data_IF_653682285464
#
_entry.id   IF_653682285464
#
_cell.length_a   1.000
_cell.length_b   1.000
_cell.length_c   1.000
_cell.angle_alpha   90.00
_cell.angle_beta   90.00
_cell.angle_gamma   90.00
#
_symmetry.space_group_name_H-M   'P 1'
#
loop_
_entity.id
_entity.type
_entity.pdbx_description
1 polymer ?
#
# COMPACT_ATOMS: atom_id res chain seq x y z
N UNK A 1 -26.46 -9.35 -17.07
CA UNK A 1 -25.72 -9.60 -15.81
C UNK A 1 -25.96 -8.72 -14.75
N UNK A 2 -26.05 -9.49 -13.75
CA UNK A 2 -25.91 -7.92 -12.60
C UNK A 2 -24.92 -7.34 -12.54
N UNK A 3 -25.15 -5.68 -12.51
CA UNK A 3 -23.84 -4.87 -12.69
C UNK A 3 -23.02 -5.62 -11.14
N UNK A 4 -21.92 -5.42 -11.82
CA UNK A 4 -20.62 -4.79 -10.82
C UNK A 4 -20.63 -4.17 -9.70
N UNK A 5 -20.98 -4.87 -8.54
CA UNK A 5 -20.93 -3.96 -7.43
C UNK A 5 -19.50 -3.82 -6.73
N UNK A 6 -19.00 -2.65 -7.86
CA UNK A 6 -17.76 -2.62 -7.46
C UNK A 6 -17.30 -1.35 -5.87
N UNK A 7 -17.16 -2.26 -5.01
CA UNK A 7 -17.05 -2.24 -3.86
C UNK A 7 -16.03 -0.52 -3.87
N UNK A 8 -16.08 0.51 -2.79
CA UNK A 8 -14.95 1.24 -2.54
C UNK A 8 -13.25 0.89 -2.21
N UNK A 9 -12.45 0.49 -2.72
CA UNK A 9 -11.16 0.19 -2.51
C UNK A 9 -10.83 0.70 -1.40
N UNK A 10 -9.91 0.05 -0.62
CA UNK A 10 -9.25 0.58 0.69
C UNK A 10 -8.36 1.24 0.80
N UNK A 11 -8.15 2.49 0.74
CA UNK A 11 -7.08 3.50 0.98
C UNK A 11 -6.07 3.13 2.06
N UNK A 12 -4.70 3.05 1.66
CA UNK A 12 -3.46 3.08 2.63
C UNK A 12 -2.52 4.09 2.39
N UNK A 13 -2.31 5.17 3.37
CA UNK A 13 -1.58 5.95 3.75
C UNK A 13 0.24 5.43 3.93
N UNK A 14 1.04 4.84 2.82
CA UNK A 14 2.13 4.50 3.07
C UNK A 14 3.34 5.75 3.88
N UNK A 15 3.06 5.55 5.37
CA UNK A 15 4.04 6.97 6.09
C UNK A 15 5.51 6.57 6.06
N UNK A 16 5.41 5.21 5.66
CA UNK A 16 6.84 4.48 5.36
C UNK A 16 8.22 4.86 6.45
N UNK A 17 9.19 5.93 5.68
CA UNK A 17 10.00 6.56 7.05
C UNK A 17 10.11 8.12 7.00
N UNK A 18 8.56 8.49 5.98
CA UNK A 18 8.65 10.11 6.01
C UNK A 18 8.37 10.51 7.66
N UNK A 19 8.25 9.99 8.44
CA UNK A 19 8.39 10.95 9.95
C UNK A 19 9.54 10.75 10.33
N UNK A 20 11.02 10.71 9.25
CA UNK A 20 12.47 11.31 9.82
C UNK A 20 12.75 10.36 11.02
N UNK A 21 12.39 9.40 11.91
CA UNK A 21 12.52 9.11 13.05
C UNK A 21 11.93 9.87 14.53
N UNK A 22 10.94 10.91 13.83
CA UNK A 22 10.56 11.74 15.22
C UNK A 22 8.99 11.01 15.28
N UNK A 23 8.58 10.53 16.48
CA UNK A 23 7.38 9.68 16.64
C UNK A 23 6.30 11.18 17.00
N UNK A 24 6.33 11.98 17.27
CA UNK A 24 5.54 13.43 17.14
C UNK A 24 4.94 13.74 15.81
N UNK A 25 6.05 13.40 14.60
CA UNK A 25 6.18 13.42 13.55
C UNK A 25 5.25 12.36 12.76
N UNK A 26 5.41 11.80 13.32
CA UNK A 26 4.84 10.00 13.10
C UNK A 26 3.30 10.20 13.26
N UNK A 27 2.86 10.52 14.39
CA UNK A 27 1.64 11.00 15.05
C UNK A 27 0.65 11.94 14.22
N UNK A 28 1.69 13.12 13.73
CA UNK A 28 0.75 14.29 13.25
C UNK A 28 0.66 14.07 11.74
N UNK A 29 1.22 12.88 11.34
CA UNK A 29 0.94 12.38 9.76
C UNK A 29 -0.57 11.10 10.26
N UNK A 30 -0.36 10.30 11.34
CA UNK A 30 -1.30 9.56 11.34
C UNK A 30 -2.60 10.36 11.44
N UNK A 31 -2.72 11.49 12.38
CA UNK A 31 -4.23 12.54 12.52
C UNK A 31 -4.15 13.10 11.21
N UNK A 32 -3.05 13.78 10.36
CA UNK A 32 -3.70 13.79 9.33
C UNK A 32 -4.41 12.92 7.83
N UNK A 33 -3.47 11.69 7.69
CA UNK A 33 -4.54 11.02 7.22
C UNK A 33 -5.79 10.06 7.26
N UNK A 34 -5.99 9.96 9.32
CA UNK A 34 -7.24 9.75 9.26
C UNK A 34 -8.11 10.53 9.18
N UNK A 35 -7.86 12.01 10.03
CA UNK A 35 -8.92 12.97 9.53
C UNK A 35 -8.73 14.11 8.43
N UNK A 36 -8.14 14.08 7.81
CA UNK A 36 -8.25 15.05 6.82
C UNK A 36 -8.36 14.47 5.14
N UNK A 37 -7.44 13.54 5.34
CA UNK A 37 -7.47 12.42 4.11
C UNK A 37 -8.34 11.40 3.93
N UNK A 38 -8.73 10.83 5.34
CA UNK A 38 -10.17 9.81 5.07
C UNK A 38 -9.79 8.57 4.63
N UNK A 39 -8.10 8.04 4.93
CA UNK A 39 -7.80 6.82 4.35
C UNK A 39 -8.33 5.92 5.57
N UNK A 40 -8.35 4.88 5.04
CA UNK A 40 -8.89 3.65 6.04
C UNK A 40 -7.63 2.53 6.65
N UNK A 41 -6.36 3.21 6.37
CA UNK A 41 -5.29 2.66 7.12
C UNK A 41 -4.26 3.57 6.68
N UNK A 42 -2.98 3.85 7.95
CA UNK A 42 -1.97 4.01 7.94
C UNK A 42 -0.75 2.93 7.76
N UNK A 43 0.05 2.99 7.38
CA UNK A 43 1.46 1.79 7.27
C UNK A 43 2.62 2.51 7.09
N UNK A 44 3.74 1.83 8.46
CA UNK A 44 5.12 2.00 8.28
C UNK A 44 5.52 0.85 7.70
N UNK A 45 6.88 0.82 8.47
CA UNK A 45 8.01 0.03 7.95
C UNK A 45 8.62 -0.40 9.26
N UNK A 46 8.68 -1.71 9.59
CA UNK A 46 9.88 -1.82 10.57
C UNK A 46 10.72 -3.10 10.43
N UNK A 47 11.96 -2.66 10.46
CA UNK A 47 13.27 -3.27 10.11
C UNK A 47 14.22 -3.39 11.06
N UNK A 48 14.93 -4.73 11.30
CA UNK A 48 16.72 -4.33 11.75
C UNK A 48 17.59 -4.56 10.58
N UNK A 49 18.10 -3.00 10.95
CA UNK A 49 19.34 -3.08 9.75
C UNK A 49 20.15 -3.90 9.90
N UNK A 50 20.70 -3.98 10.90
CA UNK A 50 22.02 -5.51 11.47
C UNK A 50 21.16 -6.53 10.49
N UNK A 51 20.51 -7.20 10.76
CA UNK A 51 19.77 -8.43 10.26
C UNK A 51 19.86 -8.29 8.86
N UNK A 52 19.72 -7.20 8.33
CA UNK A 52 18.91 -6.86 6.47
C UNK A 52 19.82 -6.45 5.78
N UNK A 53 21.51 -5.97 6.46
CA UNK A 53 21.90 -5.22 5.36
C UNK A 53 23.42 -6.21 5.79
N UNK A 54 24.39 -6.53 4.75
CA UNK A 54 25.96 -7.14 4.94
C UNK A 54 26.61 -6.25 5.77
N UNK A 55 27.93 -6.28 6.18
CA UNK A 55 28.83 -5.36 7.09
C UNK A 55 29.26 -4.48 5.73
N UNK A 56 29.08 -4.90 4.61
CA UNK A 56 29.68 -3.96 3.62
C UNK A 56 29.09 -2.43 3.11
N UNK A 57 27.57 -2.93 3.16
CA UNK A 57 26.57 -2.06 3.06
C UNK A 57 25.90 -1.23 4.31
N UNK A 58 26.00 -1.98 5.02
CA UNK A 58 25.55 -0.92 6.60
C UNK A 58 26.90 -0.04 6.73
N UNK A 59 28.38 -0.33 6.20
CA UNK A 59 29.19 0.58 6.47
C UNK A 59 29.44 1.64 4.71
N UNK A 60 28.52 1.79 3.79
CA UNK A 60 28.72 2.20 2.76
C UNK A 60 27.97 3.65 3.13
N UNK A 61 28.93 4.61 2.78
CA UNK A 61 28.14 5.71 2.38
C UNK A 61 26.62 5.60 1.90
N UNK A 62 25.69 6.35 2.23
CA UNK A 62 24.48 6.74 1.83
C UNK A 62 24.73 6.94 0.39
N UNK A 63 23.92 6.60 -1.04
CA UNK A 63 24.11 6.99 -2.16
C UNK A 63 24.02 8.22 -2.58
N UNK A 64 22.70 8.78 -1.90
CA UNK A 64 22.68 10.15 -2.26
C UNK A 64 22.67 10.76 -0.97
N UNK A 65 24.15 11.51 -0.31
CA UNK A 65 24.37 11.94 0.49
C UNK A 65 23.53 13.42 1.59
N UNK A 66 22.59 13.96 0.60
CA UNK A 66 21.53 15.07 0.80
C UNK A 66 20.47 14.37 1.70
N UNK A 67 20.35 12.57 1.68
CA UNK A 67 19.35 12.31 2.09
C UNK A 67 19.91 11.58 3.45
N UNK A 68 20.96 11.30 3.57
CA UNK A 68 21.62 10.44 4.79
C UNK A 68 21.08 11.05 6.32
N UNK A 69 20.81 10.59 7.50
CA UNK A 69 20.47 10.21 8.37
C UNK A 69 21.64 10.24 9.52
N UNK A 70 23.04 9.72 8.94
CA UNK A 70 23.95 9.05 9.22
C UNK A 70 25.04 9.23 8.33
N UNK A 71 26.39 8.82 8.95
CA UNK A 71 27.61 8.70 8.30
C UNK A 71 27.56 7.60 7.36
N UNK A 72 27.16 6.61 7.92
CA UNK A 72 26.78 5.29 6.97
C UNK A 72 25.20 4.95 6.62
N UNK A 73 25.28 3.77 5.73
CA UNK A 73 23.85 3.65 5.37
C UNK A 73 23.41 3.26 6.46
N UNK A 74 23.90 2.13 7.35
CA UNK A 74 23.45 0.84 8.48
C UNK A 74 22.81 2.42 9.52
N UNK A 75 23.73 3.25 10.14
CA UNK A 75 23.17 4.43 10.98
C UNK A 75 22.26 5.49 10.42
N UNK A 76 21.84 5.59 9.24
CA UNK A 76 20.58 6.35 8.52
C UNK A 76 19.94 5.19 7.99
N UNK A 77 19.73 4.24 8.34
CA UNK A 77 18.62 3.26 8.66
C UNK A 77 18.13 2.90 9.72
N UNK A 78 19.15 2.99 11.34
CA UNK A 78 19.04 2.86 12.26
C UNK A 78 18.36 4.16 12.59
N UNK A 79 18.46 5.33 12.75
CA UNK A 79 17.76 6.74 12.54
C UNK A 79 16.42 6.40 12.30
N UNK A 80 15.70 6.00 11.00
CA UNK A 80 14.79 5.64 10.95
C UNK A 80 13.58 4.94 11.33
N UNK A 81 14.35 4.10 12.00
CA UNK A 81 13.77 2.96 12.55
C UNK A 81 13.11 3.13 14.24
N UNK A 82 11.70 2.87 14.04
CA UNK A 82 11.25 2.74 15.81
C UNK A 82 11.33 1.21 16.26
N UNK A 83 11.21 1.43 17.84
CA UNK A 83 11.29 0.15 18.47
C UNK A 83 9.85 -0.46 18.26
N UNK A 84 9.41 -1.18 18.55
CA UNK A 84 8.58 -1.99 19.05
C UNK A 84 7.36 -1.55 19.60
N UNK A 85 8.06 -0.95 21.30
CA UNK A 85 7.27 -0.14 21.63
C UNK A 85 5.98 0.88 21.36
N UNK A 86 7.32 2.21 19.90
CA UNK A 86 6.96 2.84 19.62
C UNK A 86 5.78 2.55 18.53
N UNK A 87 6.03 1.41 17.77
CA UNK A 87 5.11 1.02 17.35
C UNK A 87 3.60 0.52 17.92
N UNK A 88 3.57 0.07 19.02
CA UNK A 88 2.46 -0.23 19.95
C UNK A 88 1.91 1.40 20.24
N UNK A 89 2.82 2.12 20.47
CA UNK A 89 2.25 3.42 20.66
C UNK A 89 1.42 4.10 19.47
N UNK A 90 2.26 4.09 18.31
CA UNK A 90 1.74 4.22 17.15
C UNK A 90 0.03 3.74 16.76
N UNK A 91 0.41 2.10 16.78
CA UNK A 91 -1.00 1.47 16.61
C UNK A 91 -2.31 1.90 17.73
N UNK A 92 -1.85 2.33 18.90
CA UNK A 92 -3.00 2.72 19.59
C UNK A 92 -3.47 4.10 19.27
N UNK A 93 -2.61 5.10 18.69
CA UNK A 93 -2.84 6.31 18.45
C UNK A 93 -3.63 6.33 16.74
N UNK A 94 -3.14 5.33 15.87
CA UNK A 94 -4.04 5.24 15.08
C UNK A 94 -5.51 5.14 15.23
N UNK A 95 -5.59 3.77 16.19
CA UNK A 95 -6.93 3.13 16.43
C UNK A 95 -7.94 4.79 17.55
N UNK A 96 -6.99 5.58 17.89
CA UNK A 96 -7.88 6.54 18.75
C UNK A 96 -8.23 7.83 17.60
N UNK A 97 -7.58 7.73 16.65
CA UNK A 97 -7.88 8.63 15.39
C UNK A 97 -8.99 7.63 14.53
N UNK A 98 -9.56 6.42 14.61
CA UNK A 98 -10.05 5.94 13.97
C UNK A 98 -9.82 5.39 12.72
N UNK A 99 -8.29 4.87 12.46
CA UNK A 99 -7.65 4.79 11.17
C UNK A 99 -7.06 3.33 11.74
N UNK A 100 -7.07 2.01 10.68
CA UNK A 100 -6.36 0.88 11.07
C UNK A 100 -4.92 0.95 10.40
N UNK A 101 -3.81 0.43 11.79
CA UNK A 101 -2.67 0.46 11.91
C UNK A 101 -1.89 -0.78 11.20
N UNK A 102 -1.05 -0.21 10.07
CA UNK A 102 -0.07 -1.98 10.11
C UNK A 102 1.21 -1.06 9.69
N UNK A 103 2.08 -2.02 9.33
CA UNK A 103 3.36 -1.86 9.18
C UNK A 103 4.10 -3.15 8.03
N UNK A 104 5.04 -3.05 7.24
CA UNK A 104 5.63 -3.68 6.62
C UNK A 104 6.80 -4.27 7.44
N UNK A 105 6.80 -5.40 7.18
CA UNK A 105 8.22 -6.41 7.38
C UNK A 105 8.97 -6.75 6.59
N UNK A 106 10.62 -6.61 6.92
CA UNK A 106 11.41 -6.71 5.94
C UNK A 106 12.10 -8.07 6.08
N UNK A 107 12.44 -8.67 7.59
CA UNK A 107 13.42 -9.21 8.33
C UNK A 107 12.87 -9.95 9.36
N UNK A 108 13.20 -11.53 9.37
CA UNK A 108 12.72 -12.28 10.52
C UNK A 108 12.63 -11.64 12.31
N UNK A 109 13.44 -11.09 12.58
CA UNK A 109 13.12 -10.19 13.69
C UNK A 109 11.82 -9.10 13.81
N UNK A 110 12.16 -8.22 12.60
CA UNK A 110 10.94 -7.67 12.84
C UNK A 110 9.43 -7.99 12.17
N UNK A 111 9.76 -9.55 12.07
CA UNK A 111 8.27 -9.90 11.44
C UNK A 111 7.53 -10.48 12.96
N UNK A 112 8.80 -11.38 13.98
CA UNK A 112 8.48 -11.39 15.24
C UNK A 112 7.93 -10.82 16.12
N UNK A 113 8.91 -9.73 15.96
CA UNK A 113 8.08 -8.46 16.76
C UNK A 113 6.71 -8.40 16.24
N UNK A 114 6.30 -7.89 15.10
CA UNK A 114 4.89 -7.41 14.74
C UNK A 114 3.77 -8.76 14.58
N UNK A 115 4.28 -10.01 14.70
CA UNK A 115 3.37 -10.89 14.72
C UNK A 115 2.95 -10.74 16.32
N UNK A 116 3.74 -10.40 17.35
CA UNK A 116 3.37 -9.86 19.21
C UNK A 116 2.36 -8.54 18.83
N UNK A 117 2.66 -7.92 17.72
CA UNK A 117 1.60 -6.74 17.88
C UNK A 117 0.71 -6.89 17.76
N UNK A 118 0.16 -8.03 16.65
CA UNK A 118 -0.96 -8.46 15.74
C UNK A 118 -1.79 -7.30 15.28
N UNK A 119 -0.94 -6.07 14.57
CA UNK A 119 -1.79 -5.63 13.49
C UNK A 119 -2.95 -6.63 12.54
N UNK A 120 -4.08 -5.67 12.20
CA UNK A 120 -5.31 -6.36 11.27
C UNK A 120 -4.31 -7.04 10.05
N UNK A 121 -2.90 -6.39 9.67
CA UNK A 121 -2.71 -6.66 8.15
C UNK A 121 -1.47 -6.32 8.75
N UNK A 122 -0.18 -7.26 7.77
CA UNK A 122 0.71 -6.67 7.55
C UNK A 122 1.75 -6.98 6.00
N UNK A 123 2.50 -6.15 5.94
CA UNK A 123 3.09 -6.07 4.35
C UNK A 123 4.30 -6.77 4.12
N UNK A 124 4.12 -7.53 3.47
CA UNK A 124 5.81 -7.58 2.32
C UNK A 124 6.01 -7.14 1.55
N UNK A 125 7.34 -6.45 1.73
CA UNK A 125 7.39 -5.01 0.55
C UNK A 125 7.82 -6.05 -0.81
N UNK A 126 8.20 -5.29 -2.03
CA UNK A 126 8.73 -5.90 -2.89
C UNK A 126 10.14 -6.61 -3.22
N UNK A 127 10.86 -6.15 -2.00
CA UNK A 127 12.38 -6.10 -1.75
C UNK A 127 12.77 -7.78 -1.15
N UNK A 128 11.60 -8.11 -0.44
CA UNK A 128 11.44 -8.89 0.60
C UNK A 128 10.85 -10.41 0.55
N UNK A 129 9.97 -10.11 -0.60
CA UNK A 129 8.92 -11.46 -1.01
C UNK A 129 9.39 -12.14 -1.53
N UNK A 130 11.20 -13.14 -1.80
CA UNK A 130 11.26 -14.18 -1.99
C UNK A 130 12.29 -14.61 -0.74
N UNK A 131 11.84 -13.72 0.47
CA UNK A 131 12.54 -14.31 1.27
C UNK A 131 11.73 -15.51 2.31
N UNK A 132 11.92 -16.67 1.53
CA UNK A 132 11.01 -18.33 2.21
C UNK A 132 10.58 -18.04 3.90
N UNK A 133 11.31 -18.19 4.31
CA UNK A 133 11.47 -18.27 6.30
C UNK A 133 10.79 -16.91 6.41
N UNK A 134 10.55 -15.65 6.55
CA UNK A 134 9.44 -14.95 6.48
C UNK A 134 7.97 -15.11 5.86
N UNK A 135 8.30 -15.66 4.72
CA UNK A 135 6.72 -16.23 4.14
C UNK A 135 6.10 -17.05 5.29
N UNK A 136 7.05 -18.10 5.33
CA UNK A 136 6.47 -19.48 6.09
C UNK A 136 6.27 -19.28 7.49
N UNK A 137 7.21 -18.60 8.20
CA UNK A 137 6.77 -17.09 9.53
C UNK A 137 5.35 -16.67 9.46
N UNK A 138 4.87 -16.14 8.42
CA UNK A 138 3.86 -15.11 8.97
C UNK A 138 2.93 -16.01 8.69
N UNK A 139 3.02 -17.16 7.84
CA UNK A 139 1.82 -18.47 7.27
C UNK A 139 1.26 -18.57 8.82
N UNK A 140 2.25 -19.38 9.62
CA UNK A 140 2.26 -19.94 10.64
C UNK A 140 1.91 -19.49 11.93
N UNK A 141 2.47 -17.95 12.18
CA UNK A 141 2.45 -16.96 13.37
C UNK A 141 1.26 -16.12 13.27
N UNK A 142 0.94 -15.50 12.10
CA UNK A 142 0.88 -14.56 11.70
C UNK A 142 -1.05 -14.37 11.92
N UNK A 143 -2.24 -14.22 12.45
CA UNK A 143 -3.43 -14.48 12.54
C UNK A 143 -4.12 -13.76 11.46
N UNK A 144 -3.53 -12.48 11.07
CA UNK A 144 -4.21 -11.70 10.03
C UNK A 144 -4.08 -11.33 9.13
N UNK A 145 -4.31 -11.06 7.71
CA UNK A 145 -3.94 -10.69 6.46
C UNK A 145 -2.76 -10.27 6.25
N UNK A 146 -2.30 -10.71 5.18
CA UNK A 146 -1.19 -10.92 4.68
C UNK A 146 -1.13 -10.23 3.13
N UNK A 147 -0.09 -8.89 3.37
CA UNK A 147 -0.41 -7.71 1.70
C UNK A 147 0.89 -8.38 1.30
N UNK A 148 0.95 -8.64 -0.02
CA UNK A 148 2.30 -8.88 -0.41
C UNK A 148 2.67 -7.90 -2.26
N UNK A 149 3.91 -7.10 -2.26
CA UNK A 149 4.10 -6.28 -3.44
C UNK A 149 4.48 -7.22 -4.44
N UNK A 150 4.38 -7.19 -5.63
CA UNK A 150 4.91 -8.27 -6.74
C UNK A 150 6.23 -6.79 -7.90
N UNK A 151 6.78 -5.94 -7.23
CA UNK A 151 7.56 -5.69 -7.28
C UNK A 151 9.19 -6.29 -7.37
N UNK A 152 9.81 -6.03 -8.88
CA UNK A 152 11.21 -6.60 -9.15
C UNK A 152 10.81 -8.11 -8.94
N UNK A 153 9.77 -8.67 -9.59
CA UNK A 153 9.43 -9.82 -9.12
C UNK A 153 9.20 -11.01 -10.41
N UNK A 154 9.85 -11.81 -11.10
CA UNK A 154 9.69 -12.17 -12.39
C UNK A 154 8.44 -13.48 -12.40
N UNK A 155 7.48 -13.95 -13.46
CA UNK A 155 6.67 -14.86 -13.06
C UNK A 155 6.86 -15.72 -12.39
N UNK A 156 7.99 -16.47 -12.46
CA UNK A 156 8.60 -17.71 -12.02
C UNK A 156 8.54 -17.76 -10.40
N UNK A 157 9.16 -16.63 -9.79
CA UNK A 157 8.72 -15.92 -8.62
C UNK A 157 7.65 -16.15 -8.01
N UNK A 158 6.51 -15.21 -8.69
CA UNK A 158 5.32 -14.74 -8.05
C UNK A 158 4.50 -16.03 -8.41
N UNK A 159 4.44 -17.26 -9.23
CA UNK A 159 4.33 -18.68 -9.09
C UNK A 159 4.53 -19.23 -7.76
N UNK A 160 5.90 -19.33 -7.59
CA UNK A 160 6.22 -19.55 -6.33
C UNK A 160 5.38 -19.08 -4.94
N UNK A 161 5.62 -17.92 -5.03
CA UNK A 161 4.95 -17.00 -3.80
C UNK A 161 3.48 -17.59 -3.51
N UNK A 162 2.63 -17.53 -4.84
CA UNK A 162 1.35 -18.40 -4.60
C UNK A 162 1.48 -19.26 -4.24
N UNK A 163 2.57 -20.15 -4.95
CA UNK A 163 2.21 -21.88 -3.99
C UNK A 163 2.48 -22.22 -2.95
N UNK A 164 3.75 -21.10 -2.24
CA UNK A 164 3.67 -21.70 -0.78
C UNK A 164 2.66 -20.73 -0.35
N UNK A 165 1.55 -20.01 -0.38
CA UNK A 165 0.58 -19.53 0.12
C UNK A 165 -0.50 -20.58 0.10
N UNK A 166 -0.86 -21.17 -0.66
CA UNK A 166 -1.77 -22.01 -1.23
C UNK A 166 -1.11 -23.72 -0.09
N UNK A 167 -0.03 -23.91 -0.61
CA UNK A 167 0.38 -25.12 0.27
C UNK A 167 0.22 -25.05 2.01
N UNK A 168 0.58 -24.10 2.42
CA UNK A 168 0.10 -23.64 3.63
C UNK A 168 -1.74 -23.17 4.73
N UNK A 169 -2.30 -23.60 3.03
CA UNK A 169 -3.57 -23.13 3.48
C UNK A 169 -4.20 -21.80 3.85
N UNK A 170 -2.98 -20.92 2.87
CA UNK A 170 -3.47 -19.04 3.77
C UNK A 170 -3.74 -18.17 2.24
N UNK A 171 -3.54 -18.85 1.22
CA UNK A 171 -4.15 -18.23 -0.03
C UNK A 171 -5.40 -17.08 0.09
N UNK A 172 -6.40 -17.58 0.88
CA UNK A 172 -7.58 -16.66 0.94
C UNK A 172 -7.02 -15.75 2.50
N UNK A 173 -5.83 -15.35 2.69
CA UNK A 173 -5.66 -14.38 3.65
C UNK A 173 -4.62 -13.57 2.64
N UNK A 174 -4.31 -13.65 1.09
CA UNK A 174 -3.14 -12.65 0.59
C UNK A 174 -3.90 -11.49 -0.08
N UNK A 175 -3.15 -10.68 -0.32
CA UNK A 175 -3.27 -9.62 -0.79
C UNK A 175 -2.17 -9.28 -1.90
N UNK A 176 -2.60 -9.44 -3.17
CA UNK A 176 -1.41 -9.37 -4.61
C UNK A 176 -1.42 -8.21 -4.70
N UNK A 177 -0.48 -7.44 -4.27
CA UNK A 177 -0.28 -6.02 -5.26
C UNK A 177 0.59 -5.83 -6.78
N UNK A 178 0.09 -5.67 -7.61
CA UNK A 178 0.47 -5.00 -8.75
C UNK A 178 1.55 -3.63 -8.39
N UNK A 179 2.57 -3.65 -8.48
CA UNK A 179 3.54 -2.73 -8.29
C UNK A 179 4.60 -2.44 -8.94
N UNK A 180 5.22 -1.18 -9.47
CA UNK A 180 6.48 -1.05 -10.19
C UNK A 180 7.74 -0.10 -8.89
N UNK A 181 8.59 -0.92 -8.62
CA UNK A 181 9.46 -0.40 -8.10
C UNK A 181 10.69 0.57 -8.24
N UNK A 182 10.12 1.96 -8.04
CA UNK A 182 10.69 3.00 -8.52
C UNK A 182 10.56 4.45 -7.88
N UNK A 183 10.89 5.09 -8.02
CA UNK A 183 11.11 6.77 -6.71
C UNK A 183 11.04 7.87 -7.41
N UNK A 184 10.29 8.40 -8.47
CA UNK A 184 9.11 8.42 -8.66
C UNK A 184 9.02 6.93 -10.27
N UNK A 185 7.83 6.41 -10.62
CA UNK A 185 7.53 5.58 -11.20
C UNK A 185 7.42 6.61 -13.00
N UNK A 186 8.00 6.63 -14.11
CA UNK A 186 7.27 6.75 -15.17
C UNK A 186 5.90 6.47 -15.78
N UNK A 187 5.07 7.18 -16.29
CA UNK A 187 3.82 6.60 -16.77
C UNK A 187 3.88 5.44 -17.16
N UNK A 188 4.84 5.11 -18.15
CA UNK A 188 4.82 4.19 -18.86
C UNK A 188 5.34 2.94 -18.93
N UNK A 189 6.03 3.05 -17.04
CA UNK A 189 6.56 2.17 -16.46
C UNK A 189 5.57 1.47 -15.72
N UNK A 190 4.23 2.18 -15.45
CA UNK A 190 3.70 2.07 -14.67
C UNK A 190 2.82 0.50 -14.79
N UNK A 191 2.84 -0.36 -15.69
CA UNK A 191 2.23 -1.57 -16.34
C UNK A 191 0.72 -1.52 -15.20
N UNK A 192 0.02 -0.87 -15.74
CA UNK A 192 -1.56 -0.83 -14.96
C UNK A 192 -2.14 -2.14 -15.32
N UNK A 193 -1.65 -2.71 -16.35
CA UNK A 193 -2.79 -4.00 -16.91
C UNK A 193 -2.34 -5.43 -16.22
N UNK A 194 -0.79 -5.18 -14.96
CA UNK A 194 -0.81 -6.02 -14.22
C UNK A 194 -2.03 -6.31 -13.10
N UNK A 195 -2.70 -5.31 -12.51
CA UNK A 195 -3.97 -5.06 -11.59
C UNK A 195 -5.00 -6.18 -12.45
N UNK A 196 -5.15 -5.97 -13.82
CA UNK A 196 -6.33 -6.91 -13.97
C UNK A 196 -5.56 -7.99 -14.72
N UNK A 197 -4.59 -8.49 -14.73
CA UNK A 197 -4.04 -10.22 -14.99
C UNK A 197 -4.03 -10.58 -13.52
N UNK A 198 -3.18 -9.77 -12.55
CA UNK A 198 -3.77 -10.43 -11.32
C UNK A 198 -4.63 -10.82 -11.02
N UNK A 199 -5.85 -10.44 -11.18
CA UNK A 199 -7.53 -10.36 -10.97
C UNK A 199 -7.54 -11.73 -11.61
N UNK A 200 -7.37 -11.49 -13.06
CA UNK A 200 -7.89 -12.94 -14.08
C UNK A 200 -6.91 -14.00 -13.83
N UNK A 201 -5.71 -14.36 -12.77
CA UNK A 201 -4.77 -15.38 -12.62
C UNK A 201 -5.41 -15.88 -11.29
N UNK A 202 -5.92 -14.68 -9.90
CA UNK A 202 -5.37 -15.32 -8.91
C UNK A 202 -6.94 -14.91 -8.20
N UNK A 203 -7.78 -13.71 -8.71
CA UNK A 203 -8.74 -13.50 -8.14
C UNK A 203 -10.02 -13.63 -7.48
N UNK A 204 -10.13 -15.19 -7.62
CA UNK A 204 -11.13 -16.04 -7.11
C UNK A 204 -9.97 -16.76 -5.79
N UNK A 205 -8.80 -17.05 -5.46
CA UNK A 205 -8.40 -17.87 -4.49
C UNK A 205 -7.95 -16.90 -3.66
N UNK A 206 -7.16 -15.63 -3.99
CA UNK A 206 -6.63 -14.63 -2.92
C UNK A 206 -7.72 -13.81 -2.52
N UNK A 207 -7.24 -13.13 -1.17
CA UNK A 207 -8.03 -12.27 -0.48
C UNK A 207 -8.67 -10.89 -1.62
N UNK A 208 -7.72 -10.51 -2.18
CA UNK A 208 -8.05 -9.64 -3.04
C UNK A 208 -6.32 -9.05 -4.14
N UNK A 209 -6.73 -8.31 -4.80
CA UNK A 209 -5.76 -7.63 -6.02
C UNK A 209 -5.83 -6.07 -5.25
N UNK A 210 -4.29 -5.58 -5.40
CA UNK A 210 -4.26 -4.32 -4.92
C UNK A 210 -3.48 -3.50 -6.23
N UNK A 211 -3.17 -1.97 -6.01
CA UNK A 211 -2.10 -1.88 -6.67
C UNK A 211 -1.62 -0.56 -5.47
N UNK A 212 -0.08 -0.82 -5.51
CA UNK A 212 0.38 0.39 -4.77
C UNK A 212 1.56 1.03 -5.99
N UNK A 213 1.47 2.33 -5.66
CA UNK A 213 1.78 3.35 -6.23
C UNK A 213 2.77 4.24 -6.22
N UNK A 214 3.76 4.66 -7.21
CA UNK A 214 5.11 5.42 -6.50
C UNK A 214 5.67 6.27 -7.89
N UNK A 215 3.65 6.53 -8.93
CA UNK A 215 4.06 7.40 -9.89
C UNK A 215 3.55 9.07 -9.26
N UNK A 216 3.43 10.28 -10.28
CA UNK A 216 3.30 11.27 -9.92
C UNK A 216 1.97 11.51 -9.88
N UNK A 217 0.75 12.40 -9.53
CA UNK A 217 -0.34 12.47 -9.26
C UNK A 217 -1.21 11.62 -8.57
N UNK A 218 -2.43 11.49 -9.38
CA UNK A 218 -3.70 10.34 -8.88
C UNK A 218 -4.45 9.03 -10.00
N UNK A 219 -4.17 9.77 -10.90
CA UNK A 219 -4.99 9.54 -12.32
C UNK A 219 -4.59 7.49 -12.29
N UNK A 220 -3.59 7.10 -12.19
CA UNK A 220 -3.26 5.70 -12.87
C UNK A 220 -3.70 5.13 -11.37
N UNK A 221 -3.88 5.39 -10.32
CA UNK A 221 -4.89 4.97 -9.26
C UNK A 221 -6.37 4.99 -9.39
N UNK A 222 -7.04 5.82 -10.15
CA UNK A 222 -7.98 5.63 -10.50
C UNK A 222 -8.95 4.71 -11.42
N UNK A 223 -7.69 4.50 -12.45
CA UNK A 223 -7.55 3.52 -13.33
C UNK A 223 -7.05 2.23 -12.93
N UNK A 224 -6.56 2.05 -12.06
CA UNK A 224 -6.08 0.67 -11.22
C UNK A 224 -7.92 0.37 -10.70
N UNK A 225 -8.79 1.17 -9.77
CA UNK A 225 -9.89 0.57 -9.29
C UNK A 225 -10.68 0.16 -10.29
N UNK A 226 -10.53 0.75 -11.76
CA UNK A 226 -11.63 0.15 -12.88
C UNK A 226 -11.27 -1.49 -13.40
N UNK A 227 -9.40 -1.61 -13.21
CA UNK A 227 -9.42 -2.74 -13.70
C UNK A 227 -9.14 -3.51 -12.57
N UNK A 228 -9.79 -2.97 -11.86
CA UNK A 228 -10.18 -3.97 -10.68
C UNK A 228 -9.18 -4.14 -8.67
N UNK A 229 -8.13 -3.54 -8.97
CA UNK A 229 -7.86 -2.99 -7.41
C UNK A 229 -8.69 -2.60 -6.51
N UNK A 230 -8.86 -4.13 -5.36
CA UNK A 230 -9.88 -3.31 -3.91
C UNK A 230 -8.70 -2.82 -3.30
N UNK A 231 -7.35 -2.09 -3.06
CA UNK A 231 -6.30 -1.88 -2.13
C UNK A 231 -5.68 -0.90 -2.91
N UNK A 232 -5.50 0.23 -2.81
CA UNK A 232 -4.74 0.98 -3.19
C UNK A 232 -3.94 1.79 -2.01
N UNK A 233 -2.48 1.23 -2.37
CA UNK A 233 -1.42 1.87 -1.24
C UNK A 233 -0.39 3.31 -2.08
N UNK A 234 -0.72 4.16 -1.21
CA UNK A 234 0.19 5.63 -1.65
C UNK A 234 1.26 5.64 -0.88
N UNK A 235 2.20 5.85 -1.12
CA UNK A 235 3.34 7.35 0.18
C UNK A 235 2.76 8.40 0.63
N UNK A 236 2.47 8.95 1.69
CA UNK A 236 2.30 9.97 2.37
C UNK A 236 3.45 10.85 3.29
N UNK A 237 3.22 11.87 2.84
CA UNK A 237 4.24 13.02 3.90
C UNK A 237 3.28 14.68 3.75
N UNK A 238 3.68 14.72 4.76
CA UNK A 238 3.41 15.91 5.00
C UNK A 238 3.82 17.19 4.09
N UNK A 239 4.88 17.07 3.86
CA UNK A 239 6.19 17.68 2.54
C UNK A 239 7.01 17.31 1.55
N UNK A 240 6.72 17.32 0.54
CA UNK A 240 7.55 16.65 -0.43
C UNK A 240 8.89 16.99 -0.42
N UNK A 241 9.25 18.32 -0.01
CA UNK A 241 10.56 18.85 0.10
C UNK A 241 11.39 18.48 1.20
N UNK A 242 10.59 17.74 2.14
CA UNK A 242 11.52 17.18 3.49
C UNK A 242 12.74 16.21 3.11
N UNK A 243 13.86 16.26 3.76
CA UNK A 243 14.65 14.79 3.82
C UNK A 243 14.51 13.58 3.77
N UNK A 244 14.85 13.11 3.21
CA UNK A 244 14.33 11.54 2.90
C UNK A 244 13.95 10.80 1.08
N UNK A 245 14.13 9.84 0.89
CA UNK A 245 14.11 9.10 -0.26
C UNK A 245 12.75 8.60 -1.14
N UNK A 246 11.70 8.88 -0.38
CA UNK A 246 10.16 8.57 -0.34
C UNK A 246 9.33 9.87 -0.80
N UNK A 247 9.73 10.86 -0.39
CA UNK A 247 8.60 12.01 -0.24
C UNK A 247 8.65 12.85 -1.77
N UNK A 248 9.75 12.22 -2.51
CA UNK A 248 9.55 12.99 -3.86
C UNK A 248 8.12 12.31 -4.44
N UNK A 249 7.96 11.04 -4.01
CA UNK A 249 6.61 10.04 -5.15
C UNK A 249 5.50 9.83 -4.01
N UNK A 250 5.46 10.67 -2.99
CA UNK A 250 4.51 10.73 -1.88
C UNK A 250 3.68 11.93 -2.34
N UNK A 251 2.16 11.55 -2.04
CA UNK A 251 1.52 12.22 -1.62
C UNK A 251 1.41 12.92 -0.40
N UNK A 252 0.88 14.49 -0.52
CA UNK A 252 0.34 15.06 0.35
C UNK A 252 -0.63 15.34 1.06
N UNK A 253 -1.07 16.13 1.86
CA UNK A 253 -2.26 16.09 2.38
C UNK A 253 -3.73 16.12 1.50
N UNK A 254 -3.52 17.15 0.59
CA UNK A 254 -4.67 17.81 -0.40
C UNK A 254 -4.56 15.96 -1.54
N UNK A 255 -3.42 15.67 -1.90
CA UNK A 255 -3.03 14.55 -3.02
C UNK A 255 -4.10 13.87 -2.19
N UNK A 256 -3.55 12.81 -1.44
CA UNK A 256 -4.40 11.84 -0.64
C UNK A 256 -5.99 11.82 -0.38
N UNK A 257 -6.24 13.02 0.21
CA UNK A 257 -7.58 13.35 0.45
C UNK A 257 -8.35 12.94 -0.98
N UNK A 258 -7.66 13.73 -2.24
CA UNK A 258 -8.23 13.92 -3.38
C UNK A 258 -8.57 12.35 -3.77
N UNK A 259 -7.52 11.72 -3.71
CA UNK A 259 -7.07 10.22 -3.94
C UNK A 259 -8.67 9.39 -3.41
N UNK A 260 -8.47 9.54 -1.84
CA UNK A 260 -9.26 8.57 -1.30
C UNK A 260 -10.94 9.22 -1.36
N UNK A 261 -11.16 10.39 -1.88
CA UNK A 261 -12.75 11.10 -2.80
C UNK A 261 -12.82 10.12 -3.76
N UNK A 262 -12.03 10.51 -4.63
CA UNK A 262 -12.20 9.95 -6.03
C UNK A 262 -12.12 8.43 -6.14
N UNK A 263 -11.78 7.59 -5.46
CA UNK A 263 -11.57 6.15 -5.37
C UNK A 263 -13.44 6.13 -5.01
N UNK A 264 -13.48 6.45 -3.74
CA UNK A 264 -15.07 6.14 -3.30
C UNK A 264 -16.35 6.65 -4.61
N UNK A 265 -15.58 7.71 -5.11
CA UNK A 265 -17.03 8.42 -5.83
C UNK A 265 -16.91 7.48 -7.24
N UNK A 266 -15.51 7.43 -7.49
CA UNK A 266 -15.46 6.54 -9.16
C UNK A 266 -16.10 4.55 -8.80
N UNK A 267 -16.00 4.12 -7.58
CA UNK A 267 -16.72 3.40 -7.11
C UNK A 267 -18.30 2.47 -7.43
N UNK A 268 -18.76 4.38 -6.99
CA UNK A 268 -20.66 4.66 -6.89
C UNK A 268 -20.72 4.83 -8.74
N UNK A 269 -20.13 5.45 -9.23
CA UNK A 269 -20.02 5.24 -10.67
C UNK A 269 -19.97 4.04 -11.65
N UNK A 270 -18.81 2.80 -11.29
CA UNK A 270 -18.48 1.97 -11.76
C UNK A 270 -19.91 0.80 -12.03
N UNK A 271 -21.50 1.19 -12.50
CA UNK A 271 -22.13 0.32 -12.57
C UNK A 271 -22.80 0.27 -14.07
N UNK A 272 -23.51 -0.35 -13.92
CA UNK A 272 -24.27 -0.08 -15.55
C UNK A 272 -25.80 -0.03 -15.05
N UNK A 273 -26.66 0.73 -16.32
CA UNK A 273 -27.78 1.33 -15.99
C UNK A 273 -28.66 0.46 -15.55
N UNK A 274 -29.37 0.44 -14.42
CA UNK A 274 -30.46 -0.22 -14.06
C UNK A 274 -31.43 -0.56 -14.61
N UNK A 275 -32.02 0.46 -15.70
CA UNK A 275 -32.94 0.91 -16.48
C UNK A 275 -32.31 1.61 -17.89
N UNK A 276 -33.04 1.09 -18.53
CA UNK A 276 -32.75 1.94 -20.02
C UNK A 276 -33.06 3.64 -19.89
N UNK A 277 -33.93 4.02 -19.33
CA UNK A 277 -33.62 5.77 -19.09
C UNK A 277 -33.82 5.86 -17.74
N UNK A 278 -32.65 6.20 -17.06
CA UNK A 278 -32.69 6.58 -15.88
C UNK A 278 -34.12 7.67 -15.55
N UNK A 279 -34.60 8.01 -13.82
CA UNK A 279 -35.40 8.62 -13.57
C UNK A 279 -35.02 10.24 -13.98
N UNK A 280 -33.48 10.30 -13.63
CA UNK A 280 -32.83 11.83 -13.59
C UNK A 280 -33.37 12.42 -15.04
N UNK A 281 -33.26 11.10 -16.25
CA UNK A 281 -32.84 11.80 -17.99
C UNK A 281 -34.35 11.85 -18.07
N UNK A 282 -35.41 11.51 -17.63
CA UNK A 282 -36.59 11.42 -17.80
C UNK A 282 -37.00 13.26 -18.19
N UNK A 283 -37.23 13.96 -17.31
CA UNK A 283 -37.52 15.35 -17.96
C UNK A 283 -36.71 15.98 -18.89
N UNK A 284 -35.45 15.75 -19.28
CA UNK A 284 -34.70 15.94 -20.37
C UNK A 284 -35.03 15.30 -21.57
N UNK A 285 -35.41 14.23 -21.47
CA UNK A 285 -36.21 13.44 -22.76
C UNK A 285 -37.64 13.63 -23.57
N UNK A 286 -38.12 14.29 -22.30
CA UNK A 286 -39.48 14.59 -22.70
C UNK A 286 -39.40 16.20 -23.07
N UNK A 287 -38.59 16.51 -22.79
CA UNK A 287 -38.41 18.17 -23.08
C UNK A 287 -37.12 18.13 -24.52
N UNK A 288 -36.31 17.14 -25.14
CA UNK A 288 -35.39 17.47 -25.81
C UNK A 288 -35.39 16.09 -26.87
N UNK A 289 -35.44 15.07 -26.69
CA UNK A 289 -35.04 14.36 -27.46
C UNK A 289 -36.06 14.32 -28.70
N UNK A 290 -35.07 14.23 -29.79
CA UNK A 290 -36.25 14.04 -31.02
C UNK A 290 -37.15 13.24 -31.25
N UNK A 291 -38.27 13.69 -31.74
CA UNK A 291 -39.18 12.19 -31.88
C UNK A 291 -39.49 12.22 -33.70
N UNK A 292 -39.70 11.52 -34.62
CA UNK A 292 -39.54 11.08 -35.44
C UNK A 292 -41.67 11.57 -35.58
#
# INVERSE_FOLDING_TARGET
MPAPNVAAPFVIAEIGCNHGGDLDLAKRMILSAARFCEVDAVKFQKRDPATLLTPEQYNAPHPEPRHAFGASYGEHREFLEFDIDQHGELARYAAECGVVYSTSVWDMPSAKAVVGLAPPFVKIPSATNQHTELLELLCAEFGGIIHLSLGMTTRAEEERIVALFRDRGRLSDLVLYACTSGYPVPFEDICLMEVRRLREAYGEDVHAVGFSGHHLGIAADVAALALGAQYVERHFTLDRTSKGTDHAASLEPDGMRKLARDLRNVAKALTYKPVEVLPIEQAQRDKLKWRA
#
